data_IF_863949635964
#
_entry.id   IF_863949635964
#
_cell.length_a   1.000
_cell.length_b   1.000
_cell.length_c   1.000
_cell.angle_alpha   90.00
_cell.angle_beta   90.00
_cell.angle_gamma   90.00
#
_symmetry.space_group_name_H-M   'P 1'
#
loop_
_entity.id
_entity.type
_entity.pdbx_description
1 polymer ?
#
# COMPACT_ATOMS: atom_id res chain seq x y z
N UNK A 1 -3.61 12.84 -12.52
CA UNK A 1 -2.59 12.26 -13.85
C UNK A 1 -1.39 12.09 -13.18
N UNK A 2 -0.51 11.54 -13.70
CA UNK A 2 0.77 11.09 -13.56
C UNK A 2 2.07 11.98 -14.42
N UNK A 3 2.81 12.64 -13.93
CA UNK A 3 3.99 13.60 -14.79
C UNK A 3 4.09 12.00 -16.18
N UNK A 4 3.95 12.09 -17.55
CA UNK A 4 4.69 11.26 -18.15
C UNK A 4 3.46 10.54 -18.72
N UNK A 5 2.22 10.32 -17.93
CA UNK A 5 1.41 9.36 -18.28
C UNK A 5 0.00 9.61 -19.26
N UNK A 6 0.61 10.75 -19.89
CA UNK A 6 -0.74 11.00 -20.75
C UNK A 6 -0.19 11.40 -22.22
N UNK A 7 0.20 10.18 -22.73
CA UNK A 7 1.20 9.81 -23.57
C UNK A 7 -0.18 9.38 -25.37
N UNK A 8 0.23 9.15 -26.04
CA UNK A 8 -0.40 8.83 -27.31
C UNK A 8 -0.70 7.36 -27.22
N UNK A 9 0.38 6.11 -26.29
CA UNK A 9 -0.51 5.11 -25.88
C UNK A 9 -1.53 5.11 -24.94
N UNK A 10 -1.96 6.37 -24.15
CA UNK A 10 -2.55 6.63 -23.68
C UNK A 10 -3.55 7.36 -23.56
N UNK A 11 -4.06 7.08 -24.81
CA UNK A 11 -4.88 8.15 -25.18
C UNK A 11 -4.65 9.69 -25.17
N UNK A 12 -3.86 10.36 -24.65
CA UNK A 12 -3.21 11.23 -24.47
C UNK A 12 -2.69 12.18 -25.73
N UNK A 13 -2.52 13.74 -25.36
CA UNK A 13 -1.59 14.76 -26.19
C UNK A 13 -0.06 14.81 -26.40
N UNK A 14 0.41 14.44 -25.33
CA UNK A 14 2.30 14.12 -25.10
C UNK A 14 3.14 13.52 -26.18
N UNK A 15 3.76 14.08 -26.29
CA UNK A 15 5.04 13.44 -27.42
C UNK A 15 5.70 12.57 -26.31
N UNK A 16 6.00 13.54 -25.44
CA UNK A 16 6.65 12.43 -24.41
C UNK A 16 6.11 11.10 -23.04
N UNK A 17 6.15 10.43 -23.54
CA UNK A 17 5.51 9.44 -22.07
C UNK A 17 6.28 7.91 -21.97
N UNK A 18 6.07 7.73 -20.34
CA UNK A 18 6.88 6.70 -19.80
C UNK A 18 5.91 5.30 -20.69
N UNK A 19 7.01 4.47 -21.17
CA UNK A 19 6.18 2.91 -21.97
C UNK A 19 5.97 2.67 -20.36
N UNK A 20 5.18 1.78 -20.27
CA UNK A 20 4.46 0.60 -19.32
C UNK A 20 5.32 0.06 -18.31
N UNK A 21 6.52 -0.11 -19.58
CA UNK A 21 7.43 -1.72 -19.19
C UNK A 21 8.65 -0.41 -18.24
N UNK A 22 8.81 0.80 -18.41
CA UNK A 22 9.54 1.88 -17.87
C UNK A 22 8.99 2.41 -16.39
N UNK A 23 7.86 2.37 -16.69
CA UNK A 23 7.06 2.44 -14.56
C UNK A 23 7.39 1.08 -14.24
N UNK A 24 7.16 -0.09 -14.85
CA UNK A 24 6.93 -0.78 -13.91
C UNK A 24 8.63 -1.02 -13.63
N UNK A 25 9.99 -0.92 -14.12
CA UNK A 25 10.92 -0.84 -13.59
C UNK A 25 11.73 -0.04 -12.54
N UNK A 26 10.85 1.45 -12.43
CA UNK A 26 10.69 1.99 -11.47
C UNK A 26 10.79 1.90 -10.47
N UNK A 27 9.51 1.12 -10.47
CA UNK A 27 8.73 0.35 -9.24
C UNK A 27 9.73 -1.08 -8.73
N UNK A 28 10.27 -1.62 -9.77
CA UNK A 28 11.03 -2.86 -9.48
C UNK A 28 12.41 -2.58 -8.64
N UNK A 29 12.95 -2.05 -9.31
CA UNK A 29 14.21 -1.17 -9.34
C UNK A 29 13.91 -1.17 -7.30
N UNK A 30 13.69 -0.37 -6.32
CA UNK A 30 13.26 -0.17 -5.12
C UNK A 30 12.82 -1.12 -4.73
N UNK A 31 12.27 -2.30 -5.02
CA UNK A 31 11.97 -3.22 -4.46
C UNK A 31 13.16 -4.38 -4.64
N UNK A 32 13.47 -4.50 -5.47
CA UNK A 32 14.50 -5.24 -5.60
C UNK A 32 16.22 -5.21 -4.65
N UNK A 33 15.86 -3.82 -4.26
CA UNK A 33 16.96 -3.11 -3.52
C UNK A 33 16.90 -3.94 -1.87
N UNK A 34 15.02 -3.72 -1.69
CA UNK A 34 14.80 -4.30 -0.40
C UNK A 34 15.09 -5.63 -0.29
N UNK A 35 15.32 -6.13 -1.05
CA UNK A 35 15.79 -7.72 -0.63
C UNK A 35 17.30 -7.93 -0.10
N UNK A 36 18.36 -7.51 -0.43
CA UNK A 36 19.40 -7.50 -0.26
C UNK A 36 19.74 -6.63 1.11
N UNK A 37 19.20 -5.39 0.96
CA UNK A 37 18.86 -4.66 2.48
C UNK A 37 18.04 -5.77 3.50
N UNK A 38 17.14 -6.53 3.47
CA UNK A 38 16.34 -7.25 4.25
C UNK A 38 17.75 -8.23 5.06
N UNK A 39 18.36 -9.05 3.82
CA UNK A 39 19.27 -10.26 4.09
C UNK A 39 20.59 -9.93 4.89
N UNK A 40 21.25 -8.67 4.60
CA UNK A 40 22.57 -7.96 5.19
C UNK A 40 22.30 -7.12 6.38
N UNK A 41 20.46 -6.64 6.74
CA UNK A 41 20.80 -5.24 7.59
C UNK A 41 19.98 -5.92 8.72
N UNK A 42 19.24 -7.01 8.64
CA UNK A 42 17.85 -7.70 9.76
C UNK A 42 18.79 -8.39 10.13
N UNK A 43 19.22 -8.66 11.34
CA UNK A 43 19.42 -9.29 12.45
C UNK A 43 18.58 -9.80 13.13
N UNK A 44 17.74 -11.28 13.18
CA UNK A 44 17.04 -11.14 13.86
C UNK A 44 17.24 -11.91 15.63
N UNK A 45 17.03 -11.59 16.63
CA UNK A 45 17.63 -11.86 17.97
C UNK A 45 17.25 -13.18 18.01
N UNK A 46 17.98 -14.29 17.96
CA UNK A 46 17.88 -15.29 18.81
C UNK A 46 16.89 -16.05 19.37
N UNK A 47 15.41 -16.52 19.48
CA UNK A 47 14.84 -16.99 20.51
C UNK A 47 15.18 -17.99 21.20
N UNK A 48 15.57 -17.29 22.80
CA UNK A 48 16.13 -18.73 23.45
C UNK A 48 15.01 -19.90 24.04
N UNK A 49 14.06 -19.66 23.46
CA UNK A 49 13.20 -21.12 24.14
C UNK A 49 12.70 -21.17 22.53
N UNK A 50 12.67 -22.85 22.48
CA UNK A 50 11.86 -23.67 21.53
C UNK A 50 10.06 -23.51 22.29
N UNK A 51 9.31 -22.60 22.05
CA UNK A 51 8.03 -22.49 21.63
C UNK A 51 7.10 -23.70 21.39
N UNK A 52 6.00 -23.85 22.00
CA UNK A 52 5.35 -25.12 21.46
C UNK A 52 3.58 -24.62 20.86
N UNK A 53 3.72 -24.80 19.44
CA UNK A 53 2.73 -24.46 18.50
C UNK A 53 1.69 -23.61 18.96
N UNK A 54 1.10 -24.67 20.01
CA UNK A 54 0.02 -24.45 21.01
C UNK A 54 -0.10 -23.20 21.93
N UNK A 55 1.12 -22.90 22.35
CA UNK A 55 1.56 -21.47 23.03
C UNK A 55 1.43 -20.15 22.69
N UNK A 56 2.10 -20.48 20.83
CA UNK A 56 1.42 -19.42 20.24
C UNK A 56 -0.05 -18.78 20.18
N UNK A 57 -0.46 -20.08 19.67
CA UNK A 57 -1.94 -20.00 19.57
C UNK A 57 -2.77 -19.31 20.36
N UNK A 58 -2.37 -20.14 22.25
CA UNK A 58 -2.90 -19.04 23.06
C UNK A 58 -2.56 -17.64 23.80
N UNK A 59 -1.60 -17.53 23.25
CA UNK A 59 -1.49 -15.85 23.60
C UNK A 59 -1.74 -15.33 22.25
N UNK A 60 -1.76 -16.10 20.97
CA UNK A 60 -2.37 -14.95 20.36
C UNK A 60 -4.16 -14.97 20.07
N UNK A 61 -4.54 -15.94 20.54
CA UNK A 61 -5.91 -15.71 21.40
C UNK A 61 -6.38 -14.71 22.28
N UNK A 62 -5.25 -15.01 23.23
CA UNK A 62 -5.90 -13.92 24.32
C UNK A 62 -5.17 -12.35 23.68
N UNK A 63 -4.33 -12.20 22.82
CA UNK A 63 -4.38 -10.89 22.69
C UNK A 63 -5.49 -10.21 21.61
N UNK A 64 -6.38 -11.47 20.57
CA UNK A 64 -7.00 -11.50 20.04
C UNK A 64 -8.66 -10.93 21.16
N UNK A 65 -8.23 -11.39 22.06
CA UNK A 65 -9.52 -11.51 23.30
C UNK A 65 -9.37 -10.43 23.48
N UNK A 66 -8.31 -9.50 23.99
CA UNK A 66 -8.46 -8.30 24.30
C UNK A 66 -8.83 -7.01 23.85
N UNK A 67 -9.49 -5.92 24.78
CA UNK A 67 -10.19 -4.91 24.13
C UNK A 67 -9.30 -4.04 23.43
N UNK A 68 -8.36 -3.85 23.68
CA UNK A 68 -7.41 -3.11 22.78
C UNK A 68 -6.94 -3.37 21.15
N UNK A 69 -7.40 -4.98 21.50
CA UNK A 69 -7.64 -5.47 19.63
C UNK A 69 -8.90 -4.85 18.96
N UNK A 70 -10.05 -4.94 19.68
CA UNK A 70 -11.20 -4.47 19.32
C UNK A 70 -11.03 -3.19 18.80
N UNK A 71 -10.33 -2.21 19.80
CA UNK A 71 -10.45 -0.83 19.39
C UNK A 71 -9.27 -0.82 18.00
N UNK A 72 -8.15 -1.63 17.54
CA UNK A 72 -7.72 -1.34 16.60
C UNK A 72 -8.90 -1.70 15.29
N UNK A 73 -9.19 -2.53 15.82
CA UNK A 73 -10.18 -3.07 14.18
C UNK A 73 -11.48 -2.34 14.31
N UNK A 74 -11.74 -1.67 15.39
CA UNK A 74 -13.18 -0.70 14.88
C UNK A 74 -12.19 0.39 14.40
N UNK A 75 -11.47 1.13 14.21
CA UNK A 75 -10.69 2.19 14.15
C UNK A 75 -10.26 1.89 12.52
N UNK A 76 -9.94 0.39 12.35
CA UNK A 76 -9.71 0.28 10.43
C UNK A 76 -10.77 0.14 10.00
N UNK A 77 -11.46 -0.67 10.88
CA UNK A 77 -12.89 -0.50 9.82
C UNK A 77 -13.67 0.62 9.84
N UNK A 78 -14.03 1.32 10.79
CA UNK A 78 -14.34 3.26 10.69
C UNK A 78 -13.62 3.92 9.18
N UNK A 79 -12.00 3.98 9.95
CA UNK A 79 -11.31 4.35 8.50
C UNK A 79 -11.29 4.04 7.02
N UNK A 80 -11.48 3.09 7.26
CA UNK A 80 -11.75 2.44 5.76
C UNK A 80 -13.46 2.93 5.20
N UNK A 81 -14.09 2.38 6.03
CA UNK A 81 -15.16 2.88 5.77
C UNK A 81 -16.04 4.54 5.60
N UNK A 82 -15.13 5.36 6.65
CA UNK A 82 -15.28 6.44 6.11
C UNK A 82 -14.39 7.09 4.61
N UNK A 83 -13.20 6.15 4.26
CA UNK A 83 -12.37 6.74 2.99
C UNK A 83 -13.28 6.31 2.05
N UNK A 84 -14.14 4.98 1.96
CA UNK A 84 -14.66 4.71 0.49
C UNK A 84 -15.94 5.56 0.77
N UNK A 85 -15.87 7.03 1.45
CA UNK A 85 -17.63 7.40 1.06
C UNK A 85 -16.53 9.00 0.28
N UNK A 86 -16.97 8.59 -0.95
CA UNK A 86 -16.29 9.57 -2.21
C UNK A 86 -17.60 10.19 -3.35
N UNK A 87 -17.20 11.45 -3.57
CA UNK A 87 -18.62 12.11 -4.28
C UNK A 87 -18.36 11.76 -5.78
N UNK A 88 -19.24 11.33 -6.01
CA UNK A 88 -19.11 10.95 -7.69
C UNK A 88 -19.16 12.13 -8.20
N UNK A 89 -18.99 13.51 -7.84
CA UNK A 89 -18.62 14.64 -8.63
C UNK A 89 -17.05 14.82 -8.23
N UNK A 90 -16.57 13.81 -7.77
CA UNK A 90 -15.11 14.36 -7.46
C UNK A 90 -14.17 14.61 -8.36
N UNK A 91 -14.29 13.37 -9.65
CA UNK A 91 -13.65 13.15 -11.28
C UNK A 91 -13.60 14.70 -11.63
N UNK A 92 -15.36 14.90 -11.55
CA UNK A 92 -15.79 16.06 -12.48
C UNK A 92 -15.49 17.53 -12.51
N UNK A 93 -15.34 17.70 -11.04
CA UNK A 93 -14.77 19.05 -10.10
C UNK A 93 -13.11 19.00 -10.46
N UNK A 94 -12.33 17.93 -10.89
CA UNK A 94 -11.30 17.61 -10.94
C UNK A 94 -10.39 18.63 -12.45
N UNK A 95 -11.73 17.47 -13.33
CA UNK A 95 -11.46 17.67 -14.69
C UNK A 95 -11.77 19.37 -15.08
N UNK A 96 -12.94 20.01 -14.06
CA UNK A 96 -13.02 21.56 -14.35
C UNK A 96 -11.49 22.33 -13.59
N UNK A 97 -11.17 22.19 -12.80
CA UNK A 97 -9.87 22.98 -12.34
C UNK A 97 -8.56 22.54 -12.83
N UNK A 98 -8.42 21.74 -13.68
CA UNK A 98 -7.38 21.67 -14.53
C UNK A 98 -7.40 21.98 -15.74
N UNK A 99 -8.91 22.10 -16.09
CA UNK A 99 -9.05 22.90 -17.36
C UNK A 99 -9.12 22.26 -18.36
N UNK A 100 -9.08 20.54 -18.30
CA UNK A 100 -9.27 19.65 -19.49
C UNK A 100 -10.63 19.18 -19.71
N UNK A 101 -11.29 19.07 -19.88
CA UNK A 101 -12.47 18.98 -20.55
C UNK A 101 -11.78 16.80 -21.21
#
# INVERSE_FOLDING_TARGET
VGFSMNGKLYNGGFDFSLSFSGVVLCLAVPAAVMVPVTWFLIEEPRRKAERTCKEYLRESWQLLTGKAFLYVLLNAFLTTSIQEITTTAGGMVKQNWAKVE
#
